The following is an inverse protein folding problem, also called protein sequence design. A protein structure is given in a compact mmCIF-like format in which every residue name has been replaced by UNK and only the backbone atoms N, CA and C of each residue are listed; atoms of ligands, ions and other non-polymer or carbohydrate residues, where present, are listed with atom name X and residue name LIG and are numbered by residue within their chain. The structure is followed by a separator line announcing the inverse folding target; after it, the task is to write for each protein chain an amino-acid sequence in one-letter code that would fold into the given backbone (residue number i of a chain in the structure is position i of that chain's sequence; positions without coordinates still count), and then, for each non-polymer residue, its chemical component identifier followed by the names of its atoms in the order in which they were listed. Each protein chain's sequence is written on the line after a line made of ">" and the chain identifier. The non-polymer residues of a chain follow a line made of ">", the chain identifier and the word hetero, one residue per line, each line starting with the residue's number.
data_IF_057249173054
#
_entry.id   IF_057249173054
#
_cell.length_a   1.000
_cell.length_b   1.000
_cell.length_c   1.000
_cell.angle_alpha   90.00
_cell.angle_beta   90.00
_cell.angle_gamma   90.00
#
_symmetry.space_group_name_H-M   'P 1'
#
loop_
_entity.id
_entity.type
_entity.pdbx_description
1 polymer ?
#
# COMPACT_ATOMS: atom_id res chain seq x y z
N UNK A 1 0.29 -10.36 -1.08
CA UNK A 1 -0.65 -9.48 -1.51
C UNK A 1 -1.37 -10.80 -2.81
N UNK A 2 -0.72 -10.34 -4.25
CA UNK A 2 -1.07 -11.38 -5.22
C UNK A 2 -1.45 -12.74 -5.24
N UNK A 3 -1.11 -13.23 -4.08
CA UNK A 3 -1.39 -14.77 -3.53
C UNK A 3 -1.83 -15.36 -2.60
N UNK A 4 -2.71 -14.09 -2.14
CA UNK A 4 -4.01 -14.20 -1.74
C UNK A 4 -5.43 -14.41 -2.54
N UNK A 5 -6.16 -15.63 -2.44
CA UNK A 5 -6.68 -15.94 -3.51
C UNK A 5 -7.97 -14.85 -3.49
N UNK A 6 -8.40 -13.95 -2.47
CA UNK A 6 -9.92 -13.37 -2.45
C UNK A 6 -9.32 -12.03 -3.41
N UNK A 7 -8.32 -11.88 -3.68
CA UNK A 7 -8.07 -9.99 -4.32
C UNK A 7 -8.22 -9.84 -5.83
N UNK A 8 -9.10 -9.58 -6.58
CA UNK A 8 -9.16 -9.74 -8.20
C UNK A 8 -8.47 -8.71 -8.79
N UNK A 9 -8.08 -8.16 -8.34
CA UNK A 9 -6.94 -7.06 -9.25
C UNK A 9 -6.53 -6.05 -7.60
N UNK A 10 -4.93 -5.44 -8.07
CA UNK A 10 -4.61 -4.44 -7.88
C UNK A 10 -4.16 -3.69 -8.53
N UNK A 11 -4.62 -2.25 -8.11
CA UNK A 11 -4.61 -0.96 -9.17
C UNK A 11 -3.32 0.09 -8.49
N UNK A 12 -2.30 0.56 -9.19
CA UNK A 12 -1.08 1.28 -8.23
C UNK A 12 -1.59 2.66 -8.99
N UNK A 13 -1.97 3.67 -8.29
CA UNK A 13 -2.76 5.27 -8.75
C UNK A 13 -1.27 6.24 -7.70
N UNK A 14 -0.82 6.68 -8.50
CA UNK A 14 0.55 7.49 -8.86
C UNK A 14 -0.08 8.97 -7.73
N UNK A 15 0.23 9.40 -6.63
CA UNK A 15 -0.40 10.57 -6.02
C UNK A 15 0.40 11.44 -6.68
N UNK A 16 0.78 12.02 -7.61
CA UNK A 16 1.40 14.14 -7.46
C UNK A 16 1.54 14.51 -6.45
N UNK A 17 1.95 14.94 -5.55
CA UNK A 17 1.60 16.36 -4.64
C UNK A 17 3.03 17.11 -5.20
N UNK A 18 3.64 17.61 -4.66
CA UNK A 18 4.52 18.82 -5.35
C UNK A 18 5.04 17.96 -3.55
N UNK A 19 6.34 17.37 -4.04
CA UNK A 19 6.73 17.59 -2.38
C UNK A 19 8.43 18.21 -2.55
N UNK A 20 8.79 19.69 -1.52
CA UNK A 20 9.32 20.48 -1.43
C UNK A 20 10.26 20.05 -0.64
N UNK A 21 10.19 19.01 -0.09
CA UNK A 21 11.24 18.71 1.18
C UNK A 21 11.14 16.79 1.37
N UNK A 22 12.49 16.28 1.44
CA UNK A 22 12.01 15.08 1.75
C UNK A 22 11.66 14.64 3.43
N UNK A 23 11.52 13.52 3.94
CA UNK A 23 11.68 13.26 5.38
C UNK A 23 12.69 13.45 6.42
N UNK A 24 13.44 13.48 5.57
CA UNK A 24 14.80 14.08 6.39
C UNK A 24 15.04 15.60 6.60
N UNK A 25 14.39 16.77 6.03
CA UNK A 25 14.43 17.97 5.56
C UNK A 25 15.35 18.48 4.73
N UNK A 26 15.91 17.42 3.54
CA UNK A 26 16.54 17.93 3.04
C UNK A 26 15.79 18.77 1.60
N UNK A 27 15.88 19.98 1.07
CA UNK A 27 15.40 20.44 0.09
C UNK A 27 15.33 19.35 -1.42
N UNK A 28 14.27 19.38 -1.99
CA UNK A 28 14.54 18.42 -3.44
C UNK A 28 14.38 19.72 -4.73
N UNK A 29 15.08 19.01 -5.25
CA UNK A 29 14.83 20.02 -6.61
C UNK A 29 13.59 20.14 -7.24
N UNK A 30 13.56 21.18 -8.28
CA UNK A 30 12.41 22.33 -8.55
C UNK A 30 11.93 20.81 -9.38
N UNK A 31 11.46 19.85 -9.72
CA UNK A 31 11.00 18.79 -10.67
C UNK A 31 10.45 17.85 -8.78
N UNK A 32 9.13 18.06 -9.19
CA UNK A 32 8.35 17.24 -8.07
C UNK A 32 8.49 15.70 -8.28
N UNK A 33 9.37 15.43 -7.02
CA UNK A 33 9.63 14.17 -6.85
C UNK A 33 8.20 13.29 -6.37
N UNK A 34 7.45 12.46 -6.98
CA UNK A 34 5.88 11.73 -6.86
C UNK A 34 6.33 10.50 -5.64
N UNK A 35 6.26 10.84 -4.39
CA UNK A 35 6.43 9.39 -3.91
C UNK A 35 5.23 8.83 -2.59
N UNK A 36 4.20 8.97 -3.59
CA UNK A 36 2.93 8.85 -2.88
C UNK A 36 2.42 7.71 -3.83
N UNK A 37 2.18 6.61 -3.75
CA UNK A 37 1.22 5.06 -4.55
C UNK A 37 0.38 4.95 -3.44
N UNK A 38 -1.34 5.34 -4.19
CA UNK A 38 -2.41 4.67 -3.38
C UNK A 38 -2.59 3.20 -4.20
N UNK A 39 -2.32 2.14 -3.47
CA UNK A 39 -2.72 0.89 -3.59
C UNK A 39 -4.31 0.65 -3.78
N UNK A 40 -5.03 0.47 -4.48
CA UNK A 40 -6.53 -0.06 -4.59
C UNK A 40 -6.73 -1.20 -4.64
N UNK A 41 -7.68 -2.10 -3.97
CA UNK A 41 -7.50 -3.21 -3.95
C UNK A 41 -9.13 -3.82 -4.37
N UNK A 42 -9.58 -4.41 -5.28
CA UNK A 42 -10.38 -5.16 -5.80
C UNK A 42 -10.76 -6.70 -5.74
N UNK A 43 -12.38 -6.45 -4.86
CA UNK A 43 -12.75 -7.52 -4.34
C UNK A 43 -14.26 -7.73 -5.13
N UNK A 44 -14.58 -9.58 -5.51
CA UNK A 44 -15.50 -9.49 -6.32
C UNK A 44 -16.76 -9.31 -5.15
N UNK A 45 -16.85 -9.68 -3.65
CA UNK A 45 -17.75 -9.09 -2.98
C UNK A 45 -16.78 -8.59 -1.34
N UNK A 46 -17.70 -8.63 -0.43
CA UNK A 46 -17.28 -7.94 0.97
C UNK A 46 -16.87 -9.61 1.74
N UNK A 47 -17.30 -10.61 0.94
CA UNK A 47 -17.19 -11.81 1.60
C UNK A 47 -15.56 -12.79 1.43
N UNK A 48 -15.18 -12.09 0.27
CA UNK A 48 -14.23 -11.99 -0.15
C UNK A 48 -12.81 -10.67 0.42
N UNK A 49 -13.57 -9.77 0.62
CA UNK A 49 -12.92 -8.81 1.53
C UNK A 49 -12.53 -9.43 3.19
N UNK A 50 -13.27 -10.27 3.46
CA UNK A 50 -13.56 -10.42 5.00
C UNK A 50 -12.61 -11.67 4.51
N UNK A 51 -12.61 -12.97 3.89
CA UNK A 51 -11.80 -13.96 3.48
C UNK A 51 -9.91 -13.70 2.91
N UNK A 52 -10.01 -12.44 2.87
CA UNK A 52 -8.91 -11.64 2.70
C UNK A 52 -7.99 -10.83 3.95
N UNK A 53 -8.86 -10.51 4.65
CA UNK A 53 -8.65 -10.33 5.94
C UNK A 53 -7.90 -11.74 6.62
N UNK A 54 -8.58 -13.01 6.62
CA UNK A 54 -8.74 -14.32 7.76
C UNK A 54 -7.36 -14.81 6.96
N UNK A 55 -6.79 -14.66 5.53
CA UNK A 55 -5.79 -15.00 5.05
C UNK A 55 -4.80 -15.13 5.73
N UNK A 56 -4.36 -13.48 6.44
CA UNK A 56 -3.02 -13.41 6.99
C UNK A 56 -3.13 -13.58 8.09
N UNK A 57 -3.96 -14.58 8.96
CA UNK A 57 -3.78 -15.46 10.23
C UNK A 57 -2.88 -16.49 9.66
N UNK A 58 -3.43 -17.44 8.44
CA UNK A 58 -2.57 -18.31 8.64
C UNK A 58 -1.51 -18.11 8.04
N UNK A 59 -1.19 -16.74 6.92
CA UNK A 59 -0.05 -16.60 6.01
C UNK A 59 0.49 -15.00 6.43
N UNK A 60 0.87 -15.57 7.67
CA UNK A 60 1.38 -13.77 8.13
C UNK A 60 2.90 -13.00 7.71
N UNK A 61 2.88 -12.01 7.58
CA UNK A 61 3.60 -11.28 6.56
C UNK A 61 4.76 -10.83 7.92
N UNK A 62 6.03 -11.25 7.05
CA UNK A 62 7.02 -11.06 7.82
C UNK A 62 7.21 -9.77 8.34
N UNK A 63 8.07 -9.29 9.60
CA UNK A 63 8.01 -8.25 9.96
C UNK A 63 8.85 -7.16 9.33
N UNK A 64 9.88 -7.72 8.76
CA UNK A 64 10.71 -7.05 7.41
C UNK A 64 9.98 -6.53 6.48
N UNK A 65 8.66 -7.25 5.58
CA UNK A 65 8.32 -6.66 5.01
C UNK A 65 6.56 -6.20 5.41
N UNK A 66 6.41 -5.92 6.89
CA UNK A 66 5.74 -5.38 7.45
C UNK A 66 5.95 -4.22 7.01
N UNK A 67 4.72 -2.92 7.28
CA UNK A 67 5.24 -1.53 7.86
C UNK A 67 5.44 -1.27 8.32
N UNK A 68 6.51 -2.12 9.92
CA UNK A 68 7.15 -1.45 10.70
C UNK A 68 8.33 -1.54 10.35
N UNK A 69 9.01 -2.49 9.54
CA UNK A 69 10.15 -2.91 8.70
C UNK A 69 10.56 -1.72 7.98
N UNK A 70 10.23 -0.79 7.26
CA UNK A 70 10.61 -0.21 6.39
C UNK A 70 9.88 1.03 5.72
N UNK A 71 8.25 1.19 5.90
CA UNK A 71 7.75 1.97 4.66
C UNK A 71 6.36 2.44 6.12
N UNK A 72 6.18 3.36 5.65
CA UNK A 72 4.53 4.46 5.93
C UNK A 72 3.35 4.03 4.91
N UNK A 73 3.08 2.34 4.75
CA UNK A 73 1.53 2.15 4.00
C UNK A 73 0.60 2.23 4.91
N UNK A 74 0.05 3.09 4.64
CA UNK A 74 -1.83 2.91 5.41
C UNK A 74 -2.35 2.30 4.80
N UNK A 75 -3.05 1.42 5.06
CA UNK A 75 -4.19 0.55 3.93
C UNK A 75 -5.53 1.71 4.33
N UNK A 76 -6.33 2.27 3.45
CA UNK A 76 -7.91 2.73 3.39
C UNK A 76 -8.35 1.53 2.57
N UNK A 77 -9.29 1.51 3.30
CA UNK A 77 -10.72 0.40 2.78
C UNK A 77 -11.56 1.37 2.60
N UNK A 78 -11.57 1.57 1.39
CA UNK A 78 -13.25 2.47 0.68
C UNK A 78 -14.28 2.04 0.88
#
# INVERSE_FOLDING_TARGET
>A
LLANPYIERVVFDTVVRPINQTSAGTPITDDPISLFRIAELHFADHEAYEGWLRWFEENPVPIERSPFGRTDFRFYVL
#
